data_IF_654326692740
#
_entry.id   IF_654326692740
#
_cell.length_a   1.000
_cell.length_b   1.000
_cell.length_c   1.000
_cell.angle_alpha   90.00
_cell.angle_beta   90.00
_cell.angle_gamma   90.00
#
_symmetry.space_group_name_H-M   'P 1'
#
loop_
_entity.id
_entity.type
_entity.pdbx_description
1 polymer ?
#
# COMPACT_ATOMS: atom_id res chain seq x y z
N UNK A 1 0.91 6.37 -1.04
CA UNK A 1 2.26 6.17 -2.12
C UNK A 1 1.30 5.69 -3.57
N UNK A 2 2.03 4.70 -3.98
CA UNK A 2 1.73 4.12 -5.03
C UNK A 2 2.38 3.20 -5.43
N UNK A 3 1.86 2.09 -5.53
CA UNK A 3 2.45 0.46 -5.91
C UNK A 3 0.96 -0.38 -5.16
N UNK A 4 1.51 -1.61 -4.90
CA UNK A 4 0.45 -2.21 -4.21
C UNK A 4 -0.74 -2.27 -3.38
N UNK A 5 0.18 -1.34 -2.29
CA UNK A 5 -0.50 -0.31 -0.96
C UNK A 5 -1.50 0.23 -1.49
N UNK A 6 -1.27 0.91 -2.76
CA UNK A 6 -2.13 1.96 -3.32
C UNK A 6 -3.50 0.52 -3.43
N UNK A 7 -3.41 0.02 -4.39
CA UNK A 7 -4.11 -0.88 -5.00
C UNK A 7 -5.37 -1.74 -3.56
N UNK A 8 -4.40 -2.51 -2.64
CA UNK A 8 -5.10 -3.00 -1.77
C UNK A 8 -5.73 -1.82 -0.40
N UNK A 9 -5.39 -0.73 -0.73
CA UNK A 9 -6.13 0.46 0.26
C UNK A 9 -7.39 0.86 -0.54
N UNK A 10 -7.54 0.59 -1.75
CA UNK A 10 -8.53 1.43 -2.85
C UNK A 10 -9.81 -0.07 -2.52
N UNK A 11 -8.81 -1.08 -2.27
CA UNK A 11 -10.07 -2.51 -2.30
C UNK A 11 -10.62 -2.92 -1.22
N UNK A 12 -9.70 -2.03 0.46
CA UNK A 12 -10.22 -2.63 1.61
C UNK A 12 -10.42 -1.68 2.30
N UNK A 13 -10.58 -0.42 1.91
CA UNK A 13 -10.80 1.03 2.68
C UNK A 13 -12.44 1.04 2.75
N UNK A 14 -13.31 1.38 3.05
CA UNK A 14 -14.69 1.78 3.42
C UNK A 14 -14.38 3.31 3.49
N UNK A 15 -14.94 3.78 1.65
CA UNK A 15 -15.01 5.33 1.53
C UNK A 15 -16.75 5.57 2.10
N UNK A 16 -16.55 6.33 2.92
CA UNK A 16 -17.78 6.67 3.61
C UNK A 16 -18.30 7.88 3.38
N UNK A 17 -17.45 8.54 3.08
CA UNK A 17 -17.24 10.35 2.99
C UNK A 17 -16.95 10.85 1.49
N UNK A 18 -17.33 12.00 0.59
CA UNK A 18 -16.35 12.18 -0.14
C UNK A 18 -14.99 12.93 -0.23
N UNK A 19 -14.14 12.99 -1.02
CA UNK A 19 -12.64 13.71 -0.60
C UNK A 19 -11.83 13.09 0.30
N UNK A 20 -12.36 11.79 0.91
CA UNK A 20 -11.12 11.63 1.88
C UNK A 20 -10.30 10.22 1.48
N UNK A 21 -10.30 10.39 -0.25
CA UNK A 21 -9.09 9.32 -0.50
C UNK A 21 -8.35 10.64 -1.37
N UNK A 22 -6.90 10.84 -1.24
CA UNK A 22 -5.61 11.41 -1.79
C UNK A 22 -4.40 10.06 -2.66
N UNK A 23 -4.78 10.30 -3.50
CA UNK A 23 -3.99 9.35 -4.76
C UNK A 23 -3.38 9.49 -5.68
N UNK A 24 -1.89 9.32 -6.26
CA UNK A 24 -1.94 9.64 -7.60
C UNK A 24 -2.37 8.83 -8.76
N UNK A 25 -3.64 8.81 -9.04
CA UNK A 25 -4.62 7.80 -10.08
C UNK A 25 -4.33 7.79 -10.90
N UNK A 26 -3.90 9.06 -11.73
CA UNK A 26 -3.76 9.35 -13.05
C UNK A 26 -2.16 8.74 -13.60
N UNK A 27 -1.19 9.35 -13.01
CA UNK A 27 0.06 9.45 -13.20
C UNK A 27 1.29 8.23 -12.69
N UNK A 28 0.31 7.78 -11.38
CA UNK A 28 0.96 6.73 -10.39
C UNK A 28 2.01 7.07 -9.96
N UNK A 29 2.57 8.28 -9.68
CA UNK A 29 3.81 9.11 -9.12
C UNK A 29 3.93 8.25 -7.76
N UNK A 30 4.81 6.99 -7.93
CA UNK A 30 5.31 7.08 -6.08
C UNK A 30 6.47 8.11 -5.41
N UNK A 31 6.06 8.32 -4.34
CA UNK A 31 6.54 9.18 -3.19
C UNK A 31 5.90 10.33 -2.99
N UNK A 32 4.25 10.15 -4.03
CA UNK A 32 2.89 11.26 -3.49
C UNK A 32 2.76 11.23 -2.45
N UNK A 33 2.32 10.47 -1.62
CA UNK A 33 1.76 9.81 -0.54
C UNK A 33 2.16 10.96 0.50
N UNK A 34 3.31 10.83 1.23
CA UNK A 34 4.33 11.05 2.55
C UNK A 34 3.73 13.17 1.95
N UNK A 35 4.25 13.87 0.94
CA UNK A 35 3.65 15.03 0.42
C UNK A 35 2.59 15.37 0.82
N UNK A 36 1.46 14.81 -0.10
CA UNK A 36 0.19 15.02 0.23
C UNK A 36 -0.43 14.69 1.86
N UNK A 37 -0.13 13.57 2.78
CA UNK A 37 -0.55 13.74 3.80
C UNK A 37 -0.07 15.19 4.51
N UNK A 38 1.04 15.39 4.51
CA UNK A 38 1.71 16.36 5.01
C UNK A 38 0.79 17.56 4.37
N UNK A 39 0.48 18.00 3.61
CA UNK A 39 -0.81 18.85 2.57
C UNK A 39 -1.97 18.70 3.16
N UNK A 40 -2.59 17.79 3.34
CA UNK A 40 -3.90 17.65 3.73
C UNK A 40 -3.65 17.46 5.64
N UNK A 41 -2.86 17.67 6.33
CA UNK A 41 -2.84 17.86 7.90
C UNK A 41 -2.56 19.35 8.00
N UNK A 42 -2.00 19.75 7.10
CA UNK A 42 -2.12 21.37 7.13
C UNK A 42 -3.27 21.92 6.84
N UNK A 43 -3.93 21.57 6.32
CA UNK A 43 -5.14 22.04 5.57
C UNK A 43 -6.38 21.38 6.70
N UNK A 44 -6.42 20.31 7.37
CA UNK A 44 -7.53 19.56 8.22
C UNK A 44 -6.75 19.08 9.33
N UNK A 45 -6.29 20.70 10.30
CA UNK A 45 -5.89 19.75 11.64
C UNK A 45 -6.69 18.84 12.54
N UNK A 46 -7.78 19.09 12.29
CA UNK A 46 -9.09 18.31 13.07
C UNK A 46 -9.54 17.00 12.58
N UNK A 47 -8.22 16.38 11.62
CA UNK A 47 -9.04 15.51 10.98
C UNK A 47 -7.52 14.67 11.10
N UNK A 48 -7.59 12.93 11.55
CA UNK A 48 -6.90 12.34 11.24
C UNK A 48 -6.47 11.74 9.81
N UNK A 49 -4.83 12.30 9.71
CA UNK A 49 -4.39 12.10 8.62
C UNK A 49 -3.36 10.07 8.29
N UNK A 50 -3.75 9.62 7.66
CA UNK A 50 -3.11 8.35 7.30
C UNK A 50 -2.78 8.36 5.99
N UNK A 51 -1.07 8.32 5.91
CA UNK A 51 -0.47 7.64 4.82
C UNK A 51 -0.42 6.06 4.59
N UNK A 52 -0.60 6.04 3.85
CA UNK A 52 -0.72 4.27 2.88
C UNK A 52 0.13 4.50 2.23
N UNK A 53 1.51 3.75 2.61
CA UNK A 53 3.14 3.91 1.59
C UNK A 53 3.65 2.08 1.29
N UNK A 54 4.37 2.05 0.34
CA UNK A 54 5.06 1.03 0.39
C UNK A 54 6.39 1.39 0.56
N UNK A 55 7.68 0.40 0.72
CA UNK A 55 8.82 0.68 1.12
C UNK A 55 9.71 1.40 -0.21
N UNK A 56 9.35 1.04 -1.00
CA UNK A 56 9.96 1.52 -2.44
C UNK A 56 9.10 2.96 -2.73
N UNK A 57 7.72 3.13 -2.76
CA UNK A 57 7.25 4.58 -2.78
C UNK A 57 7.82 5.89 -2.02
N UNK A 58 7.86 5.68 -0.70
CA UNK A 58 8.11 6.48 0.39
C UNK A 58 9.56 6.23 0.47
N UNK A 59 10.56 6.10 0.01
CA UNK A 59 11.81 6.31 -0.30
C UNK A 59 11.84 7.46 -0.72
N UNK A 60 11.07 7.95 -2.08
CA UNK A 60 11.10 9.24 -3.25
C UNK A 60 11.32 10.73 -2.03
N UNK A 61 10.65 10.41 -1.43
CA UNK A 61 10.28 12.07 -0.52
C UNK A 61 10.52 11.05 0.92
N UNK A 62 11.14 10.91 1.28
CA UNK A 62 11.87 10.01 3.04
C UNK A 62 12.15 11.01 3.76
N UNK A 63 13.04 12.40 3.00
CA UNK A 63 13.19 13.40 3.47
C UNK A 63 12.30 14.29 4.81
N UNK A 64 10.92 14.33 3.94
CA UNK A 64 9.49 14.98 4.79
C UNK A 64 8.87 14.77 5.56
N UNK A 65 9.97 13.58 6.51
CA UNK A 65 9.69 13.22 7.79
C UNK A 65 9.94 14.45 8.24
N UNK A 66 11.20 14.59 8.26
CA UNK A 66 11.82 15.76 9.03
C UNK A 66 10.47 16.94 9.33
N UNK A 67 9.94 16.96 8.26
CA UNK A 67 8.97 18.28 7.63
C UNK A 67 7.73 17.88 8.24
N UNK A 68 7.48 17.07 8.63
CA UNK A 68 6.48 16.04 9.67
C UNK A 68 6.56 16.52 11.66
N UNK A 69 7.74 15.99 11.17
CA UNK A 69 7.92 16.49 13.01
C UNK A 69 8.44 17.59 13.09
N UNK A 70 8.61 18.24 12.06
CA UNK A 70 9.50 19.61 12.43
C UNK A 70 8.07 20.92 13.09
N UNK A 71 6.67 20.40 11.96
CA UNK A 71 5.47 21.18 12.45
C UNK A 71 4.77 20.76 13.05
N UNK A 72 5.01 19.62 13.89
CA UNK A 72 4.55 18.48 14.89
C UNK A 72 3.32 18.30 14.24
N UNK A 73 2.89 17.17 12.91
CA UNK A 73 1.67 16.94 12.54
C UNK A 73 1.51 15.77 12.91
N UNK A 74 0.29 15.53 13.42
CA UNK A 74 -0.30 14.24 13.38
C UNK A 74 -0.21 13.40 12.96
N UNK A 75 -0.01 13.31 11.79
CA UNK A 75 0.32 12.47 10.39
C UNK A 75 0.64 10.63 11.08
N UNK A 76 -0.03 9.90 10.58
CA UNK A 76 -0.07 8.55 10.70
C UNK A 76 0.66 7.89 9.60
N UNK A 77 1.53 7.50 9.67
CA UNK A 77 2.41 6.84 8.20
C UNK A 77 2.61 5.49 8.33
N UNK A 78 2.18 4.78 7.63
CA UNK A 78 1.91 3.28 7.53
C UNK A 78 2.56 2.57 6.10
N UNK A 79 4.01 2.23 6.24
CA UNK A 79 4.72 1.46 4.98
C UNK A 79 4.70 -0.03 5.24
N UNK A 80 3.65 -0.30 4.16
CA UNK A 80 3.78 -1.77 3.56
C UNK A 80 5.00 -2.23 3.30
N UNK A 81 5.71 -3.24 3.71
CA UNK A 81 7.19 -2.96 3.30
C UNK A 81 7.41 -4.70 3.14
N UNK A 82 7.38 -5.19 1.51
CA UNK A 82 7.38 -6.11 0.89
C UNK A 82 8.85 -6.47 0.66
N UNK A 83 10.40 -5.61 0.92
CA UNK A 83 11.35 -5.69 0.56
C UNK A 83 11.29 -5.47 -0.94
N UNK A 84 10.53 -4.75 -1.92
CA UNK A 84 10.31 -4.93 -3.18
C UNK A 84 9.42 -3.78 -3.88
N UNK A 85 9.73 -3.69 -5.49
CA UNK A 85 8.58 -2.84 -5.89
C UNK A 85 7.73 -3.92 -6.35
N UNK A 86 6.78 -4.08 -5.54
CA UNK A 86 6.12 -4.73 -5.70
C UNK A 86 5.09 -5.19 -6.71
N UNK A 87 4.46 -4.08 -7.08
CA UNK A 87 3.45 -4.09 -8.45
C UNK A 87 4.55 -4.52 -9.42
N UNK A 88 5.51 -3.66 -9.77
CA UNK A 88 6.35 -4.23 -10.92
C UNK A 88 6.83 -5.77 -10.72
N UNK A 89 7.48 -5.93 -9.68
CA UNK A 89 7.49 -7.19 -9.59
C UNK A 89 6.45 -8.76 -10.11
N UNK A 90 5.01 -7.99 -9.71
CA UNK A 90 3.96 -8.96 -9.65
C UNK A 90 3.72 -8.93 -11.13
N UNK A 91 4.11 -8.22 -12.41
CA UNK A 91 4.17 -7.67 -13.60
C UNK A 91 4.93 -8.53 -13.84
N UNK A 92 6.18 -8.39 -13.77
CA UNK A 92 7.23 -9.49 -14.13
C UNK A 92 6.90 -10.96 -13.73
N UNK A 93 6.19 -11.46 -12.83
CA UNK A 93 5.87 -12.76 -12.39
C UNK A 93 4.77 -13.14 -13.49
N UNK A 94 3.56 -12.15 -13.71
CA UNK A 94 2.76 -12.88 -14.17
C UNK A 94 3.10 -12.61 -15.97
N UNK A 95 3.78 -11.50 -16.47
CA UNK A 95 3.53 -11.49 -18.13
C UNK A 95 5.35 -11.60 -18.49
N UNK A 96 6.21 -11.72 -17.58
CA UNK A 96 7.79 -12.00 -17.97
C UNK A 96 8.14 -13.19 -17.69
N UNK A 97 7.79 -13.87 -17.27
CA UNK A 97 7.96 -15.36 -17.06
C UNK A 97 8.77 -15.04 -15.43
N UNK A 98 8.59 -14.72 -14.68
CA UNK A 98 9.24 -14.55 -13.24
C UNK A 98 11.20 -13.53 -13.34
N UNK A 99 11.27 -13.14 -14.81
CA UNK A 99 12.54 -12.52 -14.83
C UNK A 99 12.56 -11.24 -14.24
N UNK A 100 12.69 -11.37 -13.27
CA UNK A 100 12.75 -10.09 -11.72
C UNK A 100 14.07 -9.17 -12.33
N UNK A 101 13.66 -8.46 -12.35
CA UNK A 101 14.71 -7.04 -13.03
C UNK A 101 15.03 -5.88 -11.81
N UNK A 102 15.51 -5.34 -11.21
CA UNK A 102 15.99 -4.32 -9.88
C UNK A 102 14.54 -3.94 -9.19
N UNK A 103 13.76 -4.97 -9.37
CA UNK A 103 12.85 -4.99 -8.30
C UNK A 103 13.04 -5.87 -6.90
N UNK A 104 13.94 -6.55 -6.72
CA UNK A 104 14.47 -7.04 -5.42
C UNK A 104 14.82 -6.15 -4.13
N UNK A 105 14.65 -5.51 -3.23
CA UNK A 105 15.23 -4.35 -2.31
C UNK A 105 15.96 -5.48 -1.03
N UNK A 106 15.75 -6.58 -1.24
CA UNK A 106 15.63 -7.42 0.17
C UNK A 106 17.21 -7.02 0.72
N UNK A 107 17.94 -7.05 -0.08
CA UNK A 107 20.09 -6.79 0.09
C UNK A 107 20.19 -5.05 0.69
N UNK A 108 18.86 -4.01 0.15
CA UNK A 108 19.37 -2.69 0.76
C UNK A 108 18.88 -2.83 2.45
N UNK A 109 20.02 -2.20 2.49
CA UNK A 109 20.40 -1.44 4.25
C UNK A 109 19.38 -0.40 5.33
N UNK A 110 18.83 -0.11 4.64
CA UNK A 110 17.82 1.23 4.79
C UNK A 110 16.55 0.29 5.99
N UNK A 111 16.73 0.83 7.28
CA UNK A 111 15.75 0.90 8.31
C UNK A 111 15.20 1.90 8.69
N UNK A 112 13.86 1.61 8.16
CA UNK A 112 12.89 2.72 8.05
C UNK A 112 12.66 3.01 9.44
N UNK A 113 12.69 2.29 10.68
CA UNK A 113 12.34 2.54 11.48
C UNK A 113 13.55 4.07 12.58
N UNK A 114 14.63 3.25 12.30
CA UNK A 114 15.84 4.07 12.70
C UNK A 114 16.09 5.46 12.07
N UNK A 115 15.63 5.56 10.51
CA UNK A 115 15.01 6.46 9.81
C UNK A 115 14.09 7.13 10.60
N UNK A 116 12.78 6.88 10.98
CA UNK A 116 11.93 7.80 11.32
C UNK A 116 12.13 8.11 12.86
N UNK A 117 13.12 7.35 13.45
CA UNK A 117 13.71 7.97 14.82
C UNK A 117 14.45 9.12 14.82
N UNK A 118 15.64 9.07 13.81
CA UNK A 118 16.60 9.93 13.34
C UNK A 118 15.57 11.18 12.93
N UNK A 119 14.36 11.39 12.41
CA UNK A 119 13.90 12.77 12.07
C UNK A 119 12.68 12.92 13.32
N UNK A 120 12.96 12.62 14.72
CA UNK A 120 12.10 12.88 16.02
C UNK A 120 10.66 11.78 15.92
N UNK A 121 10.45 11.08 15.25
CA UNK A 121 9.20 10.30 15.15
C UNK A 121 9.64 9.48 17.06
N UNK A 122 8.73 9.79 17.84
CA UNK A 122 8.66 9.20 19.38
C UNK A 122 8.11 7.61 18.96
N UNK A 123 7.16 7.95 18.16
CA UNK A 123 6.22 6.41 18.03
C UNK A 123 6.67 6.32 16.31
N UNK A 124 7.71 5.10 16.22
CA UNK A 124 8.77 4.46 15.09
C UNK A 124 8.18 2.83 15.45
N UNK A 125 7.82 1.69 15.08
CA UNK A 125 7.37 0.86 15.14
C UNK A 125 7.09 0.00 14.13
N UNK A 126 8.29 -1.75 14.61
CA UNK A 126 8.13 -2.62 13.66
C UNK A 126 7.15 -3.46 13.89
N UNK A 127 5.75 -3.86 12.85
CA UNK A 127 5.07 -4.96 12.75
C UNK A 127 5.55 -6.25 12.02
N UNK A 128 5.82 -7.32 12.66
CA UNK A 128 5.81 -8.71 11.91
C UNK A 128 5.19 -10.05 12.31
N UNK A 129 4.04 -9.37 13.28
CA UNK A 129 3.60 -10.45 13.49
C UNK A 129 1.92 -10.40 13.45
N UNK A 130 0.97 -10.98 12.83
CA UNK A 130 -0.33 -11.22 12.76
C UNK A 130 -0.84 -10.80 13.74
N UNK A 131 -0.64 -11.79 14.95
CA UNK A 131 -1.60 -11.39 16.21
C UNK A 131 -1.30 -9.96 17.14
N UNK A 132 0.28 -9.16 16.69
CA UNK A 132 0.20 -8.02 17.10
C UNK A 132 -0.84 -7.40 16.62
N UNK A 133 -1.27 -7.40 15.61
CA UNK A 133 -1.73 -5.94 14.45
C UNK A 133 -3.08 -5.26 15.63
N UNK A 134 -3.65 -6.47 16.07
CA UNK A 134 -5.18 -5.27 16.67
C UNK A 134 -4.58 -4.63 17.84
N UNK A 135 -3.99 -4.65 18.14
CA UNK A 135 -2.72 -4.05 19.41
C UNK A 135 -1.88 -2.83 18.61
N UNK A 136 -1.37 -3.11 17.69
CA UNK A 136 0.03 -2.33 17.58
C UNK A 136 -0.81 -1.59 17.13
N UNK A 137 -2.16 -1.76 16.04
CA UNK A 137 -2.96 -0.66 15.39
C UNK A 137 -3.47 0.62 16.78
N UNK A 138 -3.93 0.10 17.15
CA UNK A 138 -4.64 0.79 18.45
C UNK A 138 -3.98 1.96 18.92
N UNK A 139 -2.26 1.29 19.37
CA UNK A 139 -1.35 2.28 19.86
C UNK A 139 -1.24 3.21 19.09
N UNK A 140 -0.88 2.48 17.66
CA UNK A 140 -0.76 3.61 16.65
C UNK A 140 -1.44 4.85 16.18
N UNK A 141 -2.96 4.92 15.83
CA UNK A 141 -3.59 5.43 15.90
C UNK A 141 -3.92 6.40 17.35
N UNK A 142 -4.09 5.84 18.22
CA UNK A 142 -4.33 6.70 19.29
C UNK A 142 -2.88 7.45 20.25
N UNK A 143 -1.93 7.35 19.52
CA UNK A 143 -1.05 8.08 19.78
C UNK A 143 -1.22 9.75 19.52
N UNK A 144 -0.72 10.53 20.33
CA UNK A 144 -1.19 11.80 20.07
C UNK A 144 0.68 12.64 19.42
N UNK A 145 0.44 12.72 18.27
CA UNK A 145 1.60 13.23 17.43
C UNK A 145 1.75 12.02 15.84
N UNK A 146 3.06 12.47 15.56
CA UNK A 146 3.15 12.18 14.34
C UNK A 146 3.63 10.72 14.72
N UNK A 147 3.52 9.58 13.75
CA UNK A 147 3.24 8.00 14.26
C UNK A 147 3.87 7.52 12.72
N UNK A 148 5.13 6.46 12.83
CA UNK A 148 5.31 5.84 11.87
C UNK A 148 5.03 4.36 12.52
N UNK A 149 4.77 3.39 11.46
CA UNK A 149 4.43 2.01 11.43
C UNK A 149 5.03 1.54 10.17
N UNK A 150 5.85 0.36 10.04
CA UNK A 150 6.10 -0.31 9.36
C UNK A 150 5.46 -1.71 9.41
N UNK A 151 5.19 -2.43 8.32
CA UNK A 151 4.20 -3.47 8.27
C UNK A 151 5.18 -4.06 7.29
N UNK A 152 5.78 -5.54 8.29
CA UNK A 152 6.44 -6.44 7.06
C UNK A 152 5.32 -7.74 6.65
N UNK A 153 5.40 -7.13 5.06
CA UNK A 153 4.32 -8.18 4.39
C UNK A 153 5.12 -9.49 3.43
N UNK A 154 4.33 -9.93 2.94
CA UNK A 154 4.72 -11.63 2.28
C UNK A 154 5.43 -10.48 1.25
N UNK A 155 6.90 -10.73 0.42
CA UNK A 155 7.16 -9.92 -0.93
C UNK A 155 6.82 -10.83 -1.73
N UNK A 156 5.60 -12.49 -1.56
CA UNK A 156 4.99 -12.78 -2.96
C UNK A 156 3.74 -12.01 -2.93
N UNK A 157 2.91 -12.04 -2.30
CA UNK A 157 1.95 -11.27 -2.09
C UNK A 157 1.66 -10.51 -3.20
N UNK A 158 0.30 -11.04 -3.79
CA UNK A 158 0.00 -10.14 -5.60
C UNK A 158 -1.18 -9.67 -4.66
N UNK A 159 -1.72 -8.62 -5.59
CA UNK A 159 -3.12 -7.90 -5.79
C UNK A 159 -3.91 -8.69 -6.64
N UNK A 160 -4.64 -8.93 -6.23
CA UNK A 160 -5.92 -9.83 -7.44
C UNK A 160 -7.64 -9.16 -6.66
N UNK A 161 -8.02 -9.48 -7.53
CA UNK A 161 -8.66 -9.70 -9.11
C UNK A 161 -7.47 -8.37 -10.11
N UNK A 162 -7.28 -8.64 -11.37
CA UNK A 162 -6.47 -7.88 -12.19
C UNK A 162 -6.77 -8.06 -13.37
N UNK A 163 -6.52 -7.11 -14.31
CA UNK A 163 -7.10 -6.89 -15.41
C UNK A 163 -5.43 -6.94 -16.25
N UNK A 164 -4.81 -7.53 -17.56
CA UNK A 164 -3.65 -7.41 -17.82
C UNK A 164 -4.23 -6.95 -19.01
N UNK A 165 -2.96 -6.79 -19.69
CA UNK A 165 -2.94 -5.54 -20.77
C UNK A 165 -3.62 -6.16 -22.01
N UNK A 166 -4.30 -5.96 -22.55
CA UNK A 166 -5.65 -6.64 -23.80
C UNK A 166 -6.70 -7.35 -23.55
N UNK A 167 -6.83 -7.33 -22.08
CA UNK A 167 -7.87 -8.17 -21.48
C UNK A 167 -9.14 -7.69 -21.43
N UNK A 168 -10.28 -8.63 -21.32
CA UNK A 168 -11.70 -8.06 -20.82
C UNK A 168 -11.85 -8.45 -19.44
N UNK A 169 -12.80 -7.10 -18.64
CA UNK A 169 -13.19 -7.64 -17.67
C UNK A 169 -13.54 -9.49 -16.89
N UNK A 170 -13.92 -10.04 -18.24
CA UNK A 170 -14.63 -11.61 -18.34
C UNK A 170 -13.34 -12.33 -18.29
N UNK A 171 -11.89 -11.82 -18.65
CA UNK A 171 -10.70 -12.17 -18.50
C UNK A 171 -10.23 -12.24 -17.33
N UNK A 172 -10.55 -11.54 -16.30
CA UNK A 172 -9.39 -10.61 -15.36
C UNK A 172 -8.33 -12.21 -14.51
N UNK A 173 -7.66 -12.02 -14.40
CA UNK A 173 -6.90 -12.69 -13.60
C UNK A 173 -7.22 -12.78 -12.11
N UNK A 174 -7.88 -13.88 -11.71
CA UNK A 174 -7.88 -14.13 -10.53
C UNK A 174 -6.93 -14.91 -9.41
N UNK A 175 -6.44 -14.43 -8.27
CA UNK A 175 -5.58 -15.89 -7.07
C UNK A 175 -6.42 -16.67 -6.80
N UNK A 176 -5.25 -17.91 -6.47
CA UNK A 176 -5.66 -19.07 -6.16
C UNK A 176 -6.67 -19.83 -5.29
N UNK A 177 -7.36 -18.18 -4.82
CA UNK A 177 -8.47 -18.77 -3.74
C UNK A 177 -9.85 -18.00 -5.17
N UNK A 178 -9.85 -17.69 -5.88
CA UNK A 178 -11.15 -17.23 -6.73
C UNK A 178 -11.03 -17.94 -8.12
N UNK A 179 -11.93 -18.87 -8.01
CA UNK A 179 -11.95 -19.77 -9.43
C UNK A 179 -12.74 -18.93 -10.53
N UNK A 180 -11.70 -19.20 -11.57
CA UNK A 180 -12.15 -18.51 -12.70
C UNK A 180 -13.56 -19.02 -13.10
N UNK A 181 -14.26 -18.02 -13.61
CA UNK A 181 -16.07 -17.94 -14.11
C UNK A 181 -15.67 -18.69 -15.63
N UNK A 182 -14.96 -19.60 -16.00
CA UNK A 182 -15.28 -19.94 -17.12
C UNK A 182 -14.84 -21.77 -16.73
N UNK A 183 -14.56 -21.86 -15.58
CA UNK A 183 -14.50 -23.15 -14.76
C UNK A 183 -15.77 -23.49 -14.39
N UNK A 184 -16.68 -22.50 -13.92
CA UNK A 184 -18.01 -22.56 -13.48
C UNK A 184 -18.83 -23.05 -14.20
N UNK A 185 -18.71 -22.30 -15.31
CA UNK A 185 -19.45 -22.53 -16.78
C UNK A 185 -19.65 -23.63 -17.49
N UNK A 186 -18.35 -24.74 -17.16
CA UNK A 186 -18.56 -25.63 -17.62
C UNK A 186 -18.96 -26.48 -17.13
N UNK A 187 -19.32 -26.73 -15.73
CA UNK A 187 -20.90 -27.32 -15.18
C UNK A 187 -21.74 -26.95 -15.04
N UNK A 188 -22.24 -26.39 -15.82
CA UNK A 188 -23.62 -26.02 -15.49
C UNK A 188 -24.16 -25.88 -16.83
N UNK A 189 -24.66 -27.17 -17.92
CA UNK A 189 -25.11 -27.24 -19.12
C UNK A 189 -26.23 -26.22 -19.13
N UNK A 190 -26.52 -24.88 -19.73
CA UNK A 190 -27.24 -24.51 -19.71
C UNK A 190 -27.11 -22.75 -20.02
N UNK A 191 -27.74 -21.97 -21.58
CA UNK A 191 -27.59 -20.91 -21.69
C UNK A 191 -28.16 -19.92 -20.40
N UNK A 192 -26.88 -18.78 -20.05
CA UNK A 192 -27.55 -18.12 -19.23
C UNK A 192 -27.69 -16.40 -20.09
N UNK A 193 -28.98 -16.45 -20.69
CA UNK A 193 -29.32 -14.54 -20.56
C UNK A 193 -28.75 -13.72 -20.01
N UNK A 194 -27.72 -13.12 -20.59
CA UNK A 194 -27.05 -11.77 -20.23
C UNK A 194 -28.25 -10.68 -20.18
N UNK A 195 -28.41 -10.39 -19.26
CA UNK A 195 -28.82 -8.52 -18.77
C UNK A 195 -27.45 -7.33 -19.01
#
# INVERSE_FOLDING_TARGET
>A
GVGQHQMWAAQYFDFTEPRRWLTSGSMGTMGFGLPAAIGAQFARRDLVVIDIDGDASIRMNLGELETVTTYNLPVKIVVLNNCGDGMVRQWQKLFFKGRFSATDKSLHKKDFIKAAAADGFEFAVRLERPEDVPRVIAEFIAFDGPAFLEVMIDPDACVYPMVGPGMSYAQMITGEHIVARDAVVATESGPVEMF
#
